data_IF_602247410007
#
_entry.id   IF_602247410007
#
_cell.length_a   1.000
_cell.length_b   1.000
_cell.length_c   1.000
_cell.angle_alpha   90.00
_cell.angle_beta   90.00
_cell.angle_gamma   90.00
#
_symmetry.space_group_name_H-M   'P 1'
#
loop_
_entity.id
_entity.type
_entity.pdbx_description
1 polymer ?
#
# COMPACT_ATOMS: atom_id res chain seq x y z
N UNK A 1 -7.65 -33.72 -3.78
CA UNK A 1 -6.55 -33.77 -2.79
C UNK A 1 -5.67 -32.57 -3.15
N UNK A 2 -5.51 -31.53 -1.98
CA UNK A 2 -5.09 -30.33 -2.01
C UNK A 2 -3.37 -30.47 -1.67
N UNK A 3 -2.50 -30.37 -2.65
CA UNK A 3 -1.34 -30.66 -2.54
C UNK A 3 -0.18 -29.89 -1.66
N UNK A 4 -0.03 -29.50 -0.93
CA UNK A 4 0.14 -29.06 0.23
C UNK A 4 1.48 -28.42 0.20
N UNK A 5 2.18 -29.20 -0.54
CA UNK A 5 3.90 -28.77 -1.16
C UNK A 5 3.83 -28.19 -2.01
N UNK A 6 2.69 -27.84 -3.30
CA UNK A 6 2.78 -26.68 -3.80
C UNK A 6 1.52 -25.41 -3.61
N UNK A 7 0.66 -25.85 -2.36
CA UNK A 7 0.67 -24.60 -1.94
C UNK A 7 1.67 -23.57 -0.77
N UNK A 8 2.51 -24.50 -0.14
CA UNK A 8 3.77 -24.23 0.41
C UNK A 8 4.95 -23.22 -0.41
N UNK A 9 4.91 -23.69 -2.04
CA UNK A 9 5.67 -23.64 -3.14
C UNK A 9 4.88 -21.88 -3.66
N UNK A 10 3.88 -22.04 -4.17
CA UNK A 10 2.92 -20.78 -4.02
C UNK A 10 3.04 -19.49 -3.18
N UNK A 11 3.13 -19.64 -2.19
CA UNK A 11 2.91 -18.96 -0.93
C UNK A 11 4.24 -18.05 -0.65
N UNK A 12 5.61 -18.96 -1.22
CA UNK A 12 6.79 -18.46 -0.92
C UNK A 12 6.99 -17.58 -1.87
N UNK A 13 6.49 -18.19 -3.59
CA UNK A 13 6.45 -17.09 -4.74
C UNK A 13 6.25 -15.79 -4.51
N UNK A 14 4.60 -15.13 -4.09
CA UNK A 14 4.20 -14.79 -3.64
C UNK A 14 5.10 -13.53 -2.37
N UNK A 15 5.66 -14.62 -1.65
CA UNK A 15 6.64 -13.56 -0.80
C UNK A 15 7.65 -13.03 -1.28
N UNK A 16 8.37 -14.09 -2.25
CA UNK A 16 9.19 -13.43 -3.35
C UNK A 16 9.01 -12.04 -3.97
N UNK A 17 7.79 -12.21 -4.42
CA UNK A 17 7.10 -10.69 -5.09
C UNK A 17 7.36 -9.80 -4.16
N UNK A 18 6.65 -9.59 -3.33
CA UNK A 18 6.56 -8.45 -2.30
C UNK A 18 7.98 -8.22 -1.69
N UNK A 19 8.67 -8.84 -1.67
CA UNK A 19 10.24 -9.07 -1.03
C UNK A 19 10.80 -7.98 -2.56
N UNK A 20 11.02 -8.49 -3.43
CA UNK A 20 11.78 -7.66 -4.91
C UNK A 20 10.88 -6.21 -4.79
N UNK A 21 9.35 -6.01 -4.41
CA UNK A 21 9.35 -4.45 -4.89
C UNK A 21 9.66 -3.80 -3.46
N UNK A 22 9.61 -4.44 -2.38
CA UNK A 22 10.23 -3.76 -1.21
C UNK A 22 11.84 -3.28 -1.35
N UNK A 23 12.59 -4.23 -1.63
CA UNK A 23 14.15 -3.90 -2.47
C UNK A 23 14.30 -2.91 -3.75
N UNK A 24 13.14 -2.90 -4.52
CA UNK A 24 13.23 -1.80 -5.60
C UNK A 24 12.58 -0.26 -5.45
N UNK A 25 11.30 -0.28 -5.26
CA UNK A 25 10.81 0.63 -4.99
C UNK A 25 10.72 1.64 -3.92
N UNK A 26 10.99 2.70 -3.99
CA UNK A 26 10.87 3.87 -2.22
C UNK A 26 9.40 3.56 -2.38
N UNK A 27 8.24 4.24 -2.88
CA UNK A 27 7.29 4.45 -2.71
C UNK A 27 6.78 3.62 -1.74
N UNK A 28 6.63 2.23 -2.45
CA UNK A 28 6.50 0.77 -1.28
C UNK A 28 6.65 0.92 -0.42
N UNK A 29 8.10 0.69 -0.20
CA UNK A 29 9.00 0.83 1.59
C UNK A 29 8.01 2.05 2.42
N UNK A 30 8.61 3.26 1.60
CA UNK A 30 7.09 4.17 2.53
C UNK A 30 5.94 4.24 3.18
N UNK A 31 5.33 4.02 1.91
CA UNK A 31 3.81 2.86 2.56
C UNK A 31 3.52 2.42 3.29
N UNK A 32 4.40 1.32 3.42
CA UNK A 32 5.00 0.38 4.27
C UNK A 32 5.26 0.64 5.44
N UNK A 33 6.12 1.47 5.66
CA UNK A 33 6.64 2.20 6.85
C UNK A 33 5.45 3.10 7.40
N UNK A 34 4.76 3.56 7.05
CA UNK A 34 3.78 4.45 7.24
C UNK A 34 2.26 3.55 7.56
N UNK A 35 2.00 2.46 7.29
CA UNK A 35 0.99 1.32 7.39
C UNK A 35 1.41 1.03 8.92
N UNK A 36 2.97 0.37 9.52
CA UNK A 36 3.38 0.19 10.15
C UNK A 36 2.45 1.78 11.14
N UNK A 37 3.15 2.63 11.19
CA UNK A 37 2.95 3.58 12.40
C UNK A 37 1.49 3.67 12.10
N UNK A 38 0.25 3.34 11.42
CA UNK A 38 -1.04 3.56 11.46
C UNK A 38 -1.08 2.66 12.19
N UNK A 39 -0.86 1.49 12.11
CA UNK A 39 -0.94 -0.11 12.63
C UNK A 39 -0.75 0.15 14.23
N UNK A 40 0.26 0.80 14.75
CA UNK A 40 0.78 1.06 16.03
C UNK A 40 0.08 2.16 16.51
N UNK A 41 -0.38 3.42 15.98
CA UNK A 41 -0.96 4.08 16.29
C UNK A 41 -2.85 3.56 17.06
N UNK A 42 -3.52 2.85 15.99
CA UNK A 42 -4.57 2.41 16.06
C UNK A 42 -4.74 1.41 17.29
N UNK A 43 -3.59 0.75 17.64
CA UNK A 43 -3.35 -0.07 18.80
C UNK A 43 -3.33 0.95 20.05
N UNK A 44 -1.93 1.85 19.87
CA UNK A 44 -2.11 2.51 21.25
C UNK A 44 -3.24 3.49 21.45
N UNK A 45 -4.24 3.60 20.90
CA UNK A 45 -5.45 4.69 20.87
C UNK A 45 -6.75 3.94 21.11
N UNK A 46 -6.23 2.45 21.17
CA UNK A 46 -7.66 1.45 20.97
C UNK A 46 -8.75 1.90 20.76
N UNK A 47 -8.83 2.32 19.14
CA UNK A 47 -9.39 2.23 18.33
C UNK A 47 -10.56 1.16 18.03
N UNK A 48 -11.59 1.97 17.49
CA UNK A 48 -12.66 0.81 17.69
C UNK A 48 -13.27 -0.47 16.76
N UNK A 49 -13.23 -1.34 16.51
CA UNK A 49 -13.15 -2.93 15.64
C UNK A 49 -13.04 -2.64 14.41
N UNK A 50 -14.57 -1.28 13.68
CA UNK A 50 -14.65 -1.10 12.78
C UNK A 50 -13.82 0.00 12.22
N UNK A 51 -13.17 1.11 13.35
CA UNK A 51 -12.10 1.48 12.67
C UNK A 51 -10.74 0.77 12.61
N UNK A 52 -10.34 -0.48 12.63
CA UNK A 52 -9.43 -1.42 12.84
C UNK A 52 -9.70 -1.68 11.47
N UNK A 53 -10.91 -2.42 11.19
CA UNK A 53 -11.01 -2.65 9.73
C UNK A 53 -11.16 -1.84 8.29
N UNK A 54 -11.19 -0.47 8.51
CA UNK A 54 -11.07 0.22 7.69
C UNK A 54 -9.54 0.47 7.64
N UNK A 55 -8.90 1.14 8.36
CA UNK A 55 -7.48 1.27 8.09
C UNK A 55 -6.96 0.13 7.35
N UNK A 56 -6.84 -1.03 8.23
CA UNK A 56 -6.15 -2.97 7.32
C UNK A 56 -6.98 -2.81 5.73
N UNK A 57 -7.97 -2.20 5.05
CA UNK A 57 -8.64 -2.24 4.13
C UNK A 57 -7.68 -1.08 3.07
N UNK A 58 -7.83 0.38 3.64
CA UNK A 58 -7.45 0.73 2.84
C UNK A 58 -5.59 0.80 2.72
N UNK A 59 -4.49 0.22 3.88
CA UNK A 59 -3.35 -0.14 3.78
C UNK A 59 -3.35 -1.03 2.98
N UNK A 60 -4.10 -2.07 2.85
CA UNK A 60 -4.10 -3.40 1.78
C UNK A 60 -4.51 -2.60 0.57
N UNK A 61 -5.28 -1.96 -0.27
CA UNK A 61 -5.82 -1.05 -1.19
C UNK A 61 -4.44 0.00 -1.37
N UNK A 62 -3.84 0.37 -0.96
CA UNK A 62 -2.64 1.26 -0.98
C UNK A 62 -0.87 0.26 -1.39
N UNK A 63 -0.91 -0.84 -0.97
CA UNK A 63 0.15 -1.49 -0.80
C UNK A 63 0.19 -2.40 -2.14
N UNK A 64 -1.26 -2.63 -2.61
CA UNK A 64 -1.66 -3.68 -3.94
C UNK A 64 -1.69 -3.11 -4.84
N UNK A 65 -1.95 -1.59 -4.90
CA UNK A 65 -2.00 -0.67 -5.87
C UNK A 65 -0.43 -0.40 -6.52
N UNK A 66 0.41 0.16 -5.76
CA UNK A 66 1.92 0.10 -5.33
C UNK A 66 2.43 -0.95 -6.07
N UNK A 67 1.88 -2.31 -5.54
CA UNK A 67 2.44 -3.24 -6.35
C UNK A 67 2.20 -3.65 -7.56
N UNK A 68 0.66 -3.39 -8.22
CA UNK A 68 -0.12 -3.23 -9.54
C UNK A 68 0.77 -1.87 -10.30
N UNK A 69 1.34 -0.92 -9.65
CA UNK A 69 1.97 0.02 -10.44
C UNK A 69 3.44 -0.58 -10.97
N UNK A 70 4.08 -1.19 -9.94
CA UNK A 70 5.69 -1.55 -9.97
C UNK A 70 5.39 -2.86 -11.42
N UNK A 71 4.40 -3.85 -10.88
CA UNK A 71 4.20 -4.70 -12.08
C UNK A 71 4.04 -4.11 -13.61
N UNK A 72 3.36 -3.01 -13.50
CA UNK A 72 2.66 -2.35 -14.94
C UNK A 72 4.11 -1.72 -15.32
N UNK A 73 4.93 -0.76 -14.36
CA UNK A 73 6.04 -0.35 -15.48
C UNK A 73 6.86 -1.39 -15.61
N UNK A 74 7.17 -2.54 -15.10
CA UNK A 74 7.83 -3.38 -15.58
C UNK A 74 7.34 -4.59 -16.77
N UNK A 75 6.30 -4.59 -17.17
CA UNK A 75 5.93 -4.70 -18.02
C UNK A 75 6.15 -3.97 -19.22
N UNK A 76 5.66 -2.61 -18.86
CA UNK A 76 6.04 -1.95 -20.47
C UNK A 76 7.11 -1.14 -20.53
N UNK A 77 8.60 -1.62 -19.56
CA UNK A 77 9.95 -1.53 -19.42
C UNK A 77 10.49 -2.32 -20.19
N UNK A 78 9.50 -3.79 -20.32
CA UNK A 78 10.19 -4.89 -21.37
C UNK A 78 9.95 -5.08 -22.72
N UNK A 79 8.75 -4.32 -22.97
CA UNK A 79 8.05 -4.23 -24.12
C UNK A 79 8.55 -3.80 -24.93
N UNK A 80 9.39 -2.65 -25.01
CA UNK A 80 10.68 -1.77 -25.71
C UNK A 80 11.15 0.09 -24.56
N UNK A 81 12.38 -0.13 -25.08
CA UNK A 81 13.36 0.80 -24.32
C UNK A 81 12.66 2.21 -24.68
N UNK A 82 12.44 2.61 -26.15
CA UNK A 82 12.14 3.51 -27.14
C UNK A 82 10.81 4.28 -26.23
N UNK A 83 10.53 5.16 -25.57
CA UNK A 83 9.40 5.82 -25.19
C UNK A 83 8.93 6.51 -25.81
N UNK A 84 7.51 5.41 -26.65
CA UNK A 84 6.57 6.27 -27.04
C UNK A 84 5.82 7.35 -26.17
N UNK A 85 5.27 8.31 -26.54
CA UNK A 85 4.92 9.14 -25.54
C UNK A 85 3.43 8.79 -25.02
N UNK A 86 3.00 7.88 -25.45
CA UNK A 86 1.55 7.25 -24.69
C UNK A 86 2.01 6.01 -23.59
N UNK A 87 3.36 5.93 -23.49
CA UNK A 87 4.27 5.13 -22.45
C UNK A 87 4.64 5.69 -21.06
N UNK A 88 4.68 6.98 -21.88
CA UNK A 88 4.92 8.00 -20.37
C UNK A 88 3.29 8.51 -19.57
N UNK A 89 2.73 8.71 -20.40
CA UNK A 89 1.13 8.94 -19.72
C UNK A 89 0.61 7.63 -19.03
N UNK A 90 1.07 6.66 -19.55
CA UNK A 90 0.53 5.54 -18.81
C UNK A 90 0.90 5.75 -17.43
N UNK A 91 1.86 5.40 -17.34
CA UNK A 91 3.28 5.30 -16.07
C UNK A 91 2.87 6.66 -15.39
N UNK A 92 2.10 7.91 -15.78
CA UNK A 92 1.88 8.37 -14.92
C UNK A 92 0.66 8.77 -14.47
N UNK A 93 -0.27 7.84 -15.27
CA UNK A 93 -1.82 7.86 -14.74
C UNK A 93 -1.77 6.33 -13.69
N UNK A 94 -0.96 5.36 -13.97
CA UNK A 94 -0.75 4.09 -12.99
C UNK A 94 0.21 4.77 -11.32
N UNK A 95 0.79 5.52 -11.26
CA UNK A 95 1.32 6.69 -10.22
C UNK A 95 0.36 7.85 -9.60
N UNK A 96 -0.55 8.12 -10.87
CA UNK A 96 -1.76 8.92 -9.99
C UNK A 96 -3.04 8.02 -9.55
N UNK A 97 -3.28 7.02 -9.66
CA UNK A 97 -4.36 5.92 -9.57
C UNK A 97 -3.67 5.39 -7.73
N UNK A 98 -2.08 5.20 -7.49
CA UNK A 98 -2.01 5.17 -6.62
C UNK A 98 -1.73 6.49 -5.36
N UNK A 99 -1.47 7.39 -5.76
CA UNK A 99 -1.62 9.02 -5.41
C UNK A 99 -2.69 9.29 -4.94
N UNK A 100 -4.01 8.73 -5.77
CA UNK A 100 -5.52 9.18 -5.00
C UNK A 100 -5.64 8.74 -4.01
N UNK A 101 -5.54 6.77 -4.12
CA UNK A 101 -5.85 5.94 -2.95
C UNK A 101 -5.29 6.32 -2.06
N UNK A 102 -3.79 6.67 -1.63
CA UNK A 102 -2.42 6.96 -0.96
C UNK A 102 -3.51 8.28 -0.22
N UNK A 103 -4.18 9.23 -0.70
CA UNK A 103 -4.48 10.90 -0.99
C UNK A 103 -5.93 10.40 0.56
N UNK A 104 -6.84 9.31 -0.36
CA UNK A 104 -8.03 9.43 0.42
C UNK A 104 -7.88 8.51 1.59
N UNK A 105 -6.74 7.57 1.59
CA UNK A 105 -6.66 6.69 2.95
C UNK A 105 -5.93 7.61 3.87
N UNK A 106 -4.95 8.69 3.45
CA UNK A 106 -4.57 9.80 4.58
C UNK A 106 -6.02 10.49 5.41
N UNK A 107 -6.87 11.13 4.22
CA UNK A 107 -7.88 11.63 4.87
C UNK A 107 -8.89 10.99 5.75
N UNK A 108 -9.12 9.57 5.42
CA UNK A 108 -9.86 8.66 6.08
C UNK A 108 -9.17 8.25 7.61
N UNK A 109 -8.24 7.83 7.24
CA UNK A 109 -7.16 8.11 8.58
C UNK A 109 -7.03 9.10 9.29
N UNK A 110 -7.17 10.57 8.91
CA UNK A 110 -7.26 11.65 10.02
C UNK A 110 -8.70 11.73 10.30
N UNK A 111 -9.77 11.39 10.00
CA UNK A 111 -11.14 11.18 10.30
C UNK A 111 -10.99 10.15 11.83
N UNK A 112 -10.41 9.09 11.25
CA UNK A 112 -10.60 8.14 11.63
C UNK A 112 -9.99 8.17 13.44
N UNK A 113 -8.66 8.82 13.28
CA UNK A 113 -7.72 9.58 14.56
C UNK A 113 -8.02 10.74 15.22
N UNK A 114 -9.26 11.43 14.43
CA UNK A 114 -9.64 12.81 15.11
C UNK A 114 -9.61 12.66 16.75
N UNK A 115 -11.08 11.56 16.48
CA UNK A 115 -11.47 12.04 18.05
C UNK A 115 -10.43 11.30 19.25
N UNK A 116 -9.59 10.74 19.09
CA UNK A 116 -8.55 10.13 20.04
C UNK A 116 -7.59 11.05 19.91
N UNK A 117 -7.18 11.84 18.83
CA UNK A 117 -5.77 12.45 19.17
C UNK A 117 -6.69 14.28 20.10
N UNK A 118 -7.65 14.54 19.41
CA UNK A 118 -8.19 16.06 20.08
C UNK A 118 -8.08 16.19 21.37
N UNK A 119 -8.38 15.34 22.44
CA UNK A 119 -8.58 15.07 23.44
C UNK A 119 -7.66 15.46 24.41
N UNK A 120 -6.40 14.55 23.71
CA UNK A 120 -5.03 14.35 24.05
C UNK A 120 -3.96 15.80 23.68
N UNK A 121 -4.67 16.44 22.75
CA UNK A 121 -4.02 17.94 22.35
C UNK A 121 -4.21 19.14 23.42
N UNK A 122 -6.05 19.15 23.59
CA UNK A 122 -6.25 19.43 24.84
C UNK A 122 -5.56 19.58 26.34
N UNK A 123 -4.88 18.54 26.37
CA UNK A 123 -4.65 18.04 27.68
C UNK A 123 -2.67 18.38 27.98
N UNK A 124 -2.60 19.05 26.51
CA UNK A 124 -1.09 19.60 26.57
C UNK A 124 -0.68 21.31 26.21
#
# INVERSE_FOLDING_TARGET
>A
MIHVRQFKKSFFHALRGIWIVLGTEQSFRLQVSVAIVVVVFAWELHVSPWAWVVLLLLIAAVLTLELLNSVFERIVDTLRPRLHPAIKDMKDMMAGVVLLVSLFAAIIGGIVFWPYLFPLFLRL
#
